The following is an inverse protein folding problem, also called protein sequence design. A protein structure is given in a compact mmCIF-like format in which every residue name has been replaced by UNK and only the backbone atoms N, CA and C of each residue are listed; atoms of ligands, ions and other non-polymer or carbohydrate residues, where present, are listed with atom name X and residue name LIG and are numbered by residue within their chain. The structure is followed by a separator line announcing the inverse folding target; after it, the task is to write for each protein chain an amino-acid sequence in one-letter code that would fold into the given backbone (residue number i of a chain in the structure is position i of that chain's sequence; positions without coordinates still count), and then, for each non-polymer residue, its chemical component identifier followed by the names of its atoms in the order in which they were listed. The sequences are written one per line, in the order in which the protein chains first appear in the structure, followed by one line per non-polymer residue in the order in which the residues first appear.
data_IF_242570581308
#
_entry.id   IF_242570581308
#
_cell.length_a   1.000
_cell.length_b   1.000
_cell.length_c   1.000
_cell.angle_alpha   90.00
_cell.angle_beta   90.00
_cell.angle_gamma   90.00
#
_symmetry.space_group_name_H-M   'P 1'
#
loop_
_entity.id
_entity.type
_entity.pdbx_description
1 polymer ?
#
# COMPACT_ATOMS: atom_id res chain seq x y z
N UNK A 1 -24.61 -2.70 3.59
CA UNK A 1 -23.63 -2.35 4.10
C UNK A 1 -23.05 -1.71 3.14
N UNK A 2 -22.64 -0.53 3.20
CA UNK A 2 -22.10 0.27 1.91
C UNK A 2 -20.56 -0.18 1.91
N UNK A 3 -19.83 -0.61 0.70
CA UNK A 3 -18.98 -1.00 0.46
C UNK A 3 -17.81 0.17 0.16
N UNK A 4 -17.28 0.43 0.90
CA UNK A 4 -15.94 1.66 0.63
C UNK A 4 -14.79 1.57 0.06
N UNK A 5 -14.95 1.28 -1.84
CA UNK A 5 -14.26 1.42 -2.69
C UNK A 5 -12.96 1.85 -2.29
N UNK A 6 -11.40 1.71 -2.40
CA UNK A 6 -9.97 2.08 -2.21
C UNK A 6 -10.07 2.82 -3.70
N UNK A 7 -9.96 1.94 -4.35
CA UNK A 7 -9.42 2.18 -6.56
C UNK A 7 -10.91 1.92 -7.09
N UNK A 8 -10.78 2.12 -7.93
CA UNK A 8 -11.52 1.81 -9.05
C UNK A 8 -10.75 0.06 -9.63
N UNK A 9 -11.50 -0.60 -10.61
CA UNK A 9 -11.25 -1.90 -10.97
C UNK A 9 -10.69 -1.59 -12.45
N UNK A 10 -10.65 -0.29 -12.50
CA UNK A 10 -9.69 0.06 -13.92
C UNK A 10 -8.28 0.55 -13.59
N UNK A 11 -8.37 1.74 -12.87
CA UNK A 11 -7.18 1.79 -11.45
C UNK A 11 -6.39 0.80 -11.15
N UNK A 12 -7.16 -0.21 -10.76
CA UNK A 12 -6.21 -1.68 -10.51
C UNK A 12 -5.49 -2.45 -11.47
N UNK A 13 -6.25 -2.66 -12.74
CA UNK A 13 -5.84 -3.09 -13.61
C UNK A 13 -4.52 -2.53 -14.51
N UNK A 14 -4.61 -1.51 -14.43
CA UNK A 14 -3.48 -0.22 -15.00
C UNK A 14 -2.40 -0.43 -14.03
N UNK A 15 -2.54 -0.72 -12.78
CA UNK A 15 -1.28 -1.10 -11.61
C UNK A 15 -0.79 -2.25 -11.44
N UNK A 16 -1.80 -3.22 -12.44
CA UNK A 16 -1.22 -4.73 -12.13
C UNK A 16 -0.22 -5.21 -12.10
N UNK A 17 0.21 -4.66 -13.32
CA UNK A 17 1.78 -4.62 -13.33
C UNK A 17 3.04 -4.88 -11.88
N UNK A 18 2.44 -3.95 -11.28
CA UNK A 18 3.53 -4.20 -9.99
C UNK A 18 3.41 -4.63 -9.42
N UNK A 19 2.12 -5.55 -9.48
CA UNK A 19 1.71 -6.70 -8.05
C UNK A 19 2.40 -7.95 -9.02
N UNK A 20 2.79 -8.11 -9.97
CA UNK A 20 3.56 -9.36 -10.77
C UNK A 20 4.24 -9.98 -9.98
N UNK A 21 5.61 -10.06 -9.37
CA UNK A 21 6.00 -10.98 -8.35
C UNK A 21 5.18 -11.40 -7.16
N UNK A 22 3.94 -10.85 -6.88
CA UNK A 22 3.27 -11.37 -5.92
C UNK A 22 2.12 -12.59 -6.47
N UNK A 23 2.27 -13.98 -5.65
CA UNK A 23 1.17 -14.64 -5.93
C UNK A 23 0.04 -14.37 -6.63
N UNK A 24 -0.41 -15.20 -7.65
CA UNK A 24 -2.07 -14.91 -7.91
C UNK A 24 -3.46 -14.99 -7.01
N UNK A 25 -2.97 -15.49 -5.54
CA UNK A 25 -3.85 -15.31 -4.51
C UNK A 25 -3.79 -14.21 -3.50
N UNK A 26 -2.64 -13.69 -3.84
CA UNK A 26 -2.60 -12.05 -2.88
C UNK A 26 -3.09 -11.16 -4.02
N UNK A 27 -2.38 -11.35 -5.48
CA UNK A 27 -3.34 -10.58 -6.56
C UNK A 27 -4.99 -10.36 -6.17
N UNK A 28 -5.57 -11.30 -6.13
CA UNK A 28 -6.77 -11.49 -5.76
C UNK A 28 -7.40 -11.13 -4.30
N UNK A 29 -6.71 -11.60 -3.28
CA UNK A 29 -7.11 -10.79 -2.37
C UNK A 29 -6.42 -9.01 -1.94
N UNK A 30 -5.68 -8.54 -3.08
CA UNK A 30 -5.81 -7.13 -3.43
C UNK A 30 -6.61 -6.60 -3.96
N UNK A 31 -7.19 -7.16 -5.13
CA UNK A 31 -8.74 -6.84 -5.98
C UNK A 31 -9.99 -6.94 -4.90
N UNK A 32 -10.36 -8.03 -4.04
CA UNK A 32 -11.55 -8.10 -3.31
C UNK A 32 -11.37 -6.81 -2.03
N UNK A 33 -9.98 -6.48 -1.78
CA UNK A 33 -9.82 -5.56 -0.25
C UNK A 33 -10.20 -3.81 -1.07
N UNK A 34 -8.86 -3.81 -2.26
CA UNK A 34 -8.97 -2.42 -2.58
C UNK A 34 -10.40 -2.29 -3.94
N UNK A 35 -10.68 -2.98 -4.60
CA UNK A 35 -11.88 -2.69 -5.64
C UNK A 35 -13.38 -3.22 -5.29
N UNK A 36 -13.29 -4.53 -4.65
CA UNK A 36 -14.90 -5.01 -3.99
C UNK A 36 -15.31 -4.64 -2.87
N UNK A 37 -13.98 -3.48 -2.25
CA UNK A 37 -14.47 -3.10 -0.78
C UNK A 37 -14.66 -3.67 0.31
N UNK A 38 -14.24 -5.15 0.41
CA UNK A 38 -14.25 -6.30 1.09
C UNK A 38 -13.62 -5.82 2.49
N UNK A 39 -13.75 -6.23 3.45
CA UNK A 39 -12.93 -6.22 5.20
C UNK A 39 -11.89 -7.39 4.61
N UNK A 40 -10.41 -7.22 5.20
CA UNK A 40 -9.94 -8.43 5.11
C UNK A 40 -10.23 -9.66 5.88
N UNK A 41 -11.09 -9.76 6.96
CA UNK A 41 -11.75 -10.96 7.16
C UNK A 41 -11.91 -11.51 6.28
N UNK A 42 -13.00 -10.84 5.36
CA UNK A 42 -14.32 -11.79 4.30
C UNK A 42 -13.42 -12.26 3.44
N UNK A 43 -12.42 -11.30 2.98
CA UNK A 43 -11.59 -11.45 1.59
C UNK A 43 -10.64 -12.88 2.06
N UNK A 44 -10.50 -12.75 3.20
CA UNK A 44 -9.19 -14.21 3.75
C UNK A 44 -9.98 -15.31 3.68
N UNK A 45 -11.22 -15.34 4.30
CA UNK A 45 -11.96 -16.53 3.95
C UNK A 45 -12.30 -17.09 2.51
N UNK A 46 -12.27 -15.92 1.82
CA UNK A 46 -12.74 -15.91 0.45
C UNK A 46 -11.19 -16.43 -0.49
N UNK A 47 -9.81 -15.71 -0.45
CA UNK A 47 -8.75 -16.52 -0.52
C UNK A 47 -8.11 -17.44 -0.22
N UNK A 48 -8.89 -17.97 1.22
CA UNK A 48 -8.37 -19.22 1.91
C UNK A 48 -6.46 -19.00 2.61
N UNK A 49 -6.52 -17.89 2.85
CA UNK A 49 -5.77 -16.85 3.56
C UNK A 49 -5.82 -16.96 5.38
N UNK A 50 -4.83 -17.29 6.24
CA UNK A 50 -5.08 -17.20 8.02
C UNK A 50 -5.07 -15.22 7.43
N UNK A 51 -5.42 -14.63 8.54
CA UNK A 51 -5.32 -13.39 8.91
C UNK A 51 -3.87 -12.42 9.13
N UNK A 52 -3.13 -13.43 9.72
CA UNK A 52 -1.56 -13.09 9.55
C UNK A 52 -0.69 -12.91 8.19
N UNK A 53 -1.48 -13.95 7.45
CA UNK A 53 -0.78 -13.98 6.23
C UNK A 53 -1.52 -12.78 5.08
N UNK A 54 -2.92 -12.26 5.56
CA UNK A 54 -3.53 -11.30 4.48
C UNK A 54 -3.42 -9.89 4.79
N UNK A 55 -2.38 -10.03 6.17
CA UNK A 55 -2.09 -8.38 6.69
C UNK A 55 -0.56 -8.32 6.09
N UNK A 56 0.29 -9.29 6.30
CA UNK A 56 1.36 -8.95 5.56
C UNK A 56 0.99 -8.30 3.79
N UNK A 57 0.18 -9.66 3.54
CA UNK A 57 0.28 -9.48 1.99
C UNK A 57 -0.29 -8.67 1.31
N UNK A 58 -0.99 -7.62 2.44
CA UNK A 58 -1.91 -6.60 1.89
C UNK A 58 -0.76 -4.98 2.25
N UNK A 59 -0.01 -5.65 3.21
CA UNK A 59 1.04 -4.50 3.22
C UNK A 59 2.32 -4.59 2.01
N UNK A 60 2.67 -5.40 1.54
CA UNK A 60 3.53 -5.87 0.75
C UNK A 60 2.43 -5.32 -1.14
N UNK A 61 1.45 -5.43 -1.07
CA UNK A 61 0.29 -4.97 -2.18
C UNK A 61 0.55 -3.04 -1.69
N UNK A 62 0.35 -2.71 -0.93
CA UNK A 62 0.47 -1.37 -0.53
C UNK A 62 1.58 -0.46 -0.91
N UNK A 63 2.73 -1.44 -0.46
CA UNK A 63 3.99 -0.89 -0.21
C UNK A 63 4.27 -0.89 -2.31
N UNK A 64 4.15 -1.88 -3.01
CA UNK A 64 3.76 -1.84 -4.29
C UNK A 64 3.59 -1.20 -4.91
N UNK A 65 1.58 -0.54 -5.06
CA UNK A 65 1.46 -0.01 -5.34
C UNK A 65 1.36 1.51 -5.25
N UNK A 66 2.02 2.23 -3.74
CA UNK A 66 2.71 3.14 -3.84
C UNK A 66 3.82 3.55 -4.04
N UNK A 67 4.45 2.88 -5.57
CA UNK A 67 5.86 2.68 -5.66
C UNK A 67 6.95 3.33 -4.11
N UNK A 68 6.71 2.85 -2.80
CA UNK A 68 7.62 2.65 -1.87
C UNK A 68 8.66 1.97 -2.09
N UNK A 69 9.74 2.49 -2.18
CA UNK A 69 11.25 2.05 -2.06
C UNK A 69 11.33 0.78 -0.96
N UNK A 70 11.46 -0.29 -1.57
CA UNK A 70 11.82 -1.64 -0.61
C UNK A 70 12.61 -1.42 0.97
N UNK A 71 13.04 -0.50 1.35
CA UNK A 71 13.33 -0.62 2.46
C UNK A 71 12.78 0.08 3.57
N UNK A 72 11.10 0.73 2.85
CA UNK A 72 10.33 0.97 3.76
C UNK A 72 9.66 0.31 4.41
N UNK A 73 9.58 0.21 5.87
CA UNK A 73 8.77 -0.20 6.36
C UNK A 73 7.75 0.41 7.25
N UNK A 74 6.51 -0.68 7.62
CA UNK A 74 5.19 0.06 8.08
C UNK A 74 5.34 -0.39 9.61
N UNK A 75 5.46 0.70 10.62
CA UNK A 75 5.65 0.47 12.08
C UNK A 75 4.15 1.21 12.23
N UNK A 76 3.65 -0.17 13.45
CA UNK A 76 2.49 0.01 13.89
C UNK A 76 2.73 -0.57 15.38
N UNK A 77 3.38 0.89 16.29
CA UNK A 77 3.61 0.34 17.55
C UNK A 77 3.19 1.67 18.69
N UNK A 78 2.95 1.69 19.87
CA UNK A 78 2.69 2.29 20.30
C UNK A 78 3.71 3.17 21.04
N UNK A 79 3.44 4.49 20.83
CA UNK A 79 4.94 5.54 21.33
C UNK A 79 3.81 6.71 21.98
N UNK A 80 4.98 7.50 23.30
CA UNK A 80 4.72 9.10 23.76
C UNK A 80 4.51 9.35 22.65
N UNK A 81 3.72 10.47 23.03
CA UNK A 81 3.30 11.70 22.06
C UNK A 81 4.00 12.82 21.18
N UNK A 82 5.11 12.86 22.57
CA UNK A 82 6.53 14.07 21.90
C UNK A 82 6.48 12.77 20.88
N UNK A 83 7.31 12.04 21.23
CA UNK A 83 7.91 10.91 20.15
C UNK A 83 6.93 10.44 18.56
N UNK A 84 5.53 10.65 18.68
CA UNK A 84 4.61 10.58 17.55
C UNK A 84 5.06 11.73 16.63
N UNK A 85 4.91 12.80 17.13
CA UNK A 85 4.69 14.38 16.93
C UNK A 85 6.74 14.34 16.00
N UNK A 86 7.09 14.03 16.66
CA UNK A 86 8.47 13.95 16.10
C UNK A 86 8.75 13.28 15.09
N UNK A 87 8.59 12.17 14.89
CA UNK A 87 8.33 11.02 13.68
C UNK A 87 7.25 11.31 12.70
N UNK A 88 6.04 12.12 12.70
CA UNK A 88 5.49 13.04 12.34
C UNK A 88 5.84 14.26 11.30
N UNK A 89 6.81 14.73 11.96
CA UNK A 89 7.18 15.66 11.85
C UNK A 89 8.47 15.48 10.36
N UNK A 90 9.25 14.68 10.54
CA UNK A 90 10.08 14.13 9.64
C UNK A 90 9.66 13.74 8.87
N UNK A 91 8.74 12.79 8.69
CA UNK A 91 7.81 12.37 7.81
C UNK A 91 7.63 13.24 6.29
N UNK A 92 7.14 14.34 7.41
CA UNK A 92 6.41 15.30 6.46
C UNK A 92 7.52 16.07 5.46
N UNK A 93 8.98 15.99 6.55
CA UNK A 93 9.93 17.25 5.53
C UNK A 93 10.54 16.05 4.59
N UNK A 94 10.81 15.02 4.42
CA UNK A 94 11.18 13.95 3.47
C UNK A 94 10.23 13.99 2.72
N UNK A 95 8.65 13.66 2.90
CA UNK A 95 7.76 13.98 1.08
C UNK A 95 8.03 14.83 0.40
N UNK A 96 8.54 16.41 1.50
CA UNK A 96 8.75 17.49 0.45
C UNK A 96 9.89 17.20 0.06
N UNK A 97 11.17 16.62 0.15
CA UNK A 97 12.18 16.83 -0.54
C UNK A 97 11.74 15.54 -1.91
N UNK A 98 11.25 14.61 -1.45
CA UNK A 98 10.94 13.66 -2.78
C UNK A 98 10.07 14.21 -3.95
N UNK A 99 9.56 15.07 -3.40
CA UNK A 99 8.55 15.81 -4.68
C UNK A 99 10.03 17.09 -5.38
N UNK A 100 10.49 17.67 -4.47
CA UNK A 100 11.76 18.44 -4.88
C UNK A 100 12.74 18.13 -5.88
N UNK A 101 12.91 16.66 -5.34
CA UNK A 101 14.11 15.31 -6.44
C UNK A 101 13.92 15.25 -7.69
N UNK A 102 12.51 14.87 -7.88
CA UNK A 102 11.81 14.39 -9.63
C UNK A 102 12.04 15.21 -10.41
N UNK A 103 12.03 16.61 -10.19
CA UNK A 103 12.36 17.62 -11.46
C UNK A 103 13.49 17.79 -12.15
N UNK A 104 14.10 16.90 -11.90
CA UNK A 104 15.90 17.52 -12.73
C UNK A 104 16.41 16.16 -13.68
N UNK A 105 15.30 15.92 -14.48
CA UNK A 105 15.72 14.53 -15.22
C UNK A 105 14.75 14.98 -16.64
N UNK A 106 14.31 15.92 -17.14
CA UNK A 106 13.38 15.91 -18.45
C UNK A 106 14.18 17.18 -18.98
N UNK A 107 15.60 17.50 -19.14
CA UNK A 107 16.46 18.07 -20.25
C UNK A 107 17.22 17.80 -20.44
N UNK A 108 16.81 16.96 -21.18
CA UNK A 108 18.47 16.76 -22.50
C UNK A 108 17.97 15.32 -23.21
N UNK A 109 17.06 15.18 -24.37
CA UNK A 109 17.57 14.75 -25.75
C UNK A 109 16.39 15.38 -26.49
#
# INVERSE_FOLDING_TARGET
MTTLQIMSALEFDEQKHKLRTLSAQTNQLARLVLVDGLNNTKAAEIVGMSRQNVNGAMNRVKALLADMPADYVYVKEWMPAKMATEVRAKLKAQKVKNVSGENKSNICK
#
